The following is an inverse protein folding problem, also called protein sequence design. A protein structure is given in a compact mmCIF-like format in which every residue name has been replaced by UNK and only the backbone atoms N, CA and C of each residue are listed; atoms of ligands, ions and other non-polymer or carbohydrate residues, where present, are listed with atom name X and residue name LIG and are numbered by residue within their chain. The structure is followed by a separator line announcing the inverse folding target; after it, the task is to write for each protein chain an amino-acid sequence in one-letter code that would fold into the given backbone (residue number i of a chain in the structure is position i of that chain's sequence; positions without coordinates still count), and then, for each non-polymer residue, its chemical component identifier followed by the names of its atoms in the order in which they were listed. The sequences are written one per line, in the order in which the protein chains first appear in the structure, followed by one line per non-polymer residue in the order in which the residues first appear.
data_IF_345260451496
#
_entry.id   IF_345260451496
#
_cell.length_a   1.000
_cell.length_b   1.000
_cell.length_c   1.000
_cell.angle_alpha   90.00
_cell.angle_beta   90.00
_cell.angle_gamma   90.00
#
_symmetry.space_group_name_H-M   'P 1'
#
loop_
_entity.id
_entity.type
_entity.pdbx_description
1 polymer ?
#
# COMPACT_ATOMS: atom_id res chain seq x y z
N UNK A 1 -27.84 72.12 12.99
CA UNK A 1 -28.10 71.25 13.21
C UNK A 1 -27.55 69.99 13.91
N UNK A 2 -28.20 69.38 14.94
CA UNK A 2 -27.59 68.21 16.32
C UNK A 2 -27.53 67.45 14.86
N UNK A 3 -26.56 66.30 14.51
CA UNK A 3 -25.97 65.17 14.00
C UNK A 3 -26.13 64.41 15.31
N UNK A 4 -27.11 63.13 14.88
CA UNK A 4 -27.53 62.25 16.58
C UNK A 4 -26.61 60.85 16.04
N UNK A 5 -25.31 61.00 16.59
CA UNK A 5 -24.21 60.08 16.78
C UNK A 5 -24.51 58.65 16.74
N UNK A 6 -25.80 58.73 17.12
CA UNK A 6 -26.07 56.90 17.76
C UNK A 6 -26.59 56.55 16.70
N UNK A 7 -27.25 57.42 15.29
CA UNK A 7 -27.79 56.49 14.54
C UNK A 7 -26.50 55.97 13.74
N UNK A 8 -24.97 56.54 13.55
CA UNK A 8 -23.75 56.73 12.75
C UNK A 8 -23.20 55.03 13.42
N UNK A 9 -23.32 55.31 14.77
CA UNK A 9 -22.59 53.77 15.28
C UNK A 9 -23.50 52.26 15.21
N UNK A 10 -24.50 52.39 14.87
CA UNK A 10 -25.69 50.94 14.77
C UNK A 10 -25.19 50.74 12.85
N UNK A 11 -24.49 51.30 12.02
CA UNK A 11 -24.54 50.97 10.41
C UNK A 11 -23.34 50.63 10.46
N UNK A 12 -22.28 51.06 11.22
CA UNK A 12 -20.82 50.33 11.66
C UNK A 12 -20.96 49.11 11.86
N UNK A 13 -21.57 48.91 12.94
CA UNK A 13 -21.69 47.21 12.99
C UNK A 13 -22.18 45.89 12.33
N UNK A 14 -23.10 46.50 11.54
CA UNK A 14 -23.35 46.00 10.87
C UNK A 14 -22.50 45.20 9.45
N UNK A 15 -21.59 46.42 9.09
CA UNK A 15 -20.30 45.74 8.77
C UNK A 15 -19.34 44.68 9.04
N UNK A 16 -19.23 44.22 9.92
CA UNK A 16 -18.09 43.26 10.68
C UNK A 16 -18.46 42.22 10.85
N UNK A 17 -19.67 41.52 10.74
CA UNK A 17 -20.63 40.13 10.77
C UNK A 17 -19.94 39.33 9.45
N UNK A 18 -19.56 39.77 8.55
CA UNK A 18 -19.40 38.86 7.17
C UNK A 18 -18.52 38.21 7.32
N UNK A 19 -17.78 37.19 8.19
CA UNK A 19 -17.16 36.23 7.64
C UNK A 19 -17.85 34.49 7.99
N UNK A 20 -18.79 34.35 7.19
CA UNK A 20 -19.38 32.93 7.06
C UNK A 20 -17.86 32.30 7.02
N UNK A 21 -17.33 31.38 8.10
CA UNK A 21 -16.55 30.88 8.06
C UNK A 21 -17.10 29.65 6.82
N UNK A 22 -16.82 29.78 4.75
CA UNK A 22 -17.05 28.62 4.14
C UNK A 22 -16.50 27.44 4.68
N UNK A 23 -17.12 26.21 5.00
CA UNK A 23 -16.85 24.99 4.57
C UNK A 23 -15.66 24.91 4.03
N UNK A 24 -14.24 24.82 4.18
CA UNK A 24 -13.19 24.67 3.45
C UNK A 24 -13.06 23.18 3.13
N UNK A 25 -13.53 23.12 1.65
CA UNK A 25 -13.87 21.51 0.83
C UNK A 25 -12.89 21.02 1.16
N UNK A 26 -13.38 19.61 1.91
CA UNK A 26 -11.81 18.95 2.29
C UNK A 26 -12.09 18.20 1.41
N UNK A 27 -12.90 18.17 -0.08
CA UNK A 27 -13.12 16.65 -0.95
C UNK A 27 -11.62 16.26 -1.78
N UNK A 28 -10.47 17.57 -2.10
CA UNK A 28 -9.81 17.39 -2.28
C UNK A 28 -8.52 15.82 -1.93
N UNK A 29 -8.83 15.69 -0.59
CA UNK A 29 -8.70 14.87 0.48
C UNK A 29 -9.51 13.21 0.09
N UNK A 30 -10.59 13.94 0.42
CA UNK A 30 -11.78 12.58 -0.07
C UNK A 30 -11.87 11.97 -1.04
N UNK A 31 -11.65 12.66 -1.75
CA UNK A 31 -11.73 12.21 -3.36
C UNK A 31 -11.02 11.99 -3.98
N UNK A 32 -9.74 11.84 -3.19
CA UNK A 32 -8.37 11.27 -3.56
C UNK A 32 -8.43 10.02 -2.93
N UNK A 33 -9.01 10.04 -1.69
CA UNK A 33 -9.37 8.44 -1.18
C UNK A 33 -10.41 7.87 -2.07
N UNK A 34 -11.16 8.17 -2.11
CA UNK A 34 -12.18 7.61 -2.60
C UNK A 34 -11.87 7.17 -4.24
N UNK A 35 -10.92 8.08 -4.87
CA UNK A 35 -10.47 7.24 -6.42
C UNK A 35 -9.31 6.31 -6.19
N UNK A 36 -8.30 6.69 -5.28
CA UNK A 36 -7.25 5.52 -5.10
C UNK A 36 -7.95 4.39 -4.52
N UNK A 37 -9.11 4.59 -3.87
CA UNK A 37 -9.66 2.86 -2.93
C UNK A 37 -10.56 2.46 -4.21
N UNK A 38 -11.32 3.17 -5.52
CA UNK A 38 -11.47 2.32 -6.09
C UNK A 38 -10.83 1.64 -7.64
N UNK A 39 -10.01 2.28 -7.58
CA UNK A 39 -8.64 2.08 -8.20
C UNK A 39 -7.64 1.10 -8.08
N UNK A 40 -7.55 0.80 -6.67
CA UNK A 40 -6.97 -0.07 -6.06
C UNK A 40 -7.71 -1.96 -6.54
N UNK A 41 -9.21 -1.15 -5.90
CA UNK A 41 -10.12 -2.45 -5.91
C UNK A 41 -10.59 -3.19 -7.39
N UNK A 42 -10.99 -2.50 -8.27
CA UNK A 42 -10.36 -3.34 -9.98
C UNK A 42 -9.64 -3.82 -10.13
N UNK A 43 -8.10 -3.27 -9.80
CA UNK A 43 -6.80 -4.08 -10.19
C UNK A 43 -6.47 -4.88 -9.25
N UNK A 44 -6.89 -5.17 -8.07
CA UNK A 44 -6.79 -6.52 -7.64
C UNK A 44 -7.41 -7.37 -7.49
N UNK A 45 -7.05 -8.84 -8.07
CA UNK A 45 -7.53 -9.81 -7.70
C UNK A 45 -6.69 -10.88 -6.54
N UNK A 46 -8.30 -11.39 -5.50
CA UNK A 46 -7.52 -11.83 -4.09
C UNK A 46 -6.96 -13.23 -4.89
N UNK A 47 -5.65 -13.71 -4.55
CA UNK A 47 -5.39 -15.11 -5.05
C UNK A 47 -5.30 -16.21 -4.08
N UNK A 48 -4.88 -16.15 -2.53
CA UNK A 48 -4.67 -16.56 -1.67
C UNK A 48 -4.45 -16.13 0.04
N UNK A 49 -4.65 -16.85 0.85
CA UNK A 49 -4.04 -16.57 2.39
C UNK A 49 -2.79 -17.75 2.57
N UNK A 50 -1.99 -17.05 3.38
CA UNK A 50 -0.92 -18.44 3.85
C UNK A 50 0.17 -17.41 4.47
N UNK A 51 1.02 -18.53 5.01
CA UNK A 51 2.14 -17.84 5.56
C UNK A 51 3.21 -17.29 4.35
N UNK A 52 4.01 -16.17 4.86
CA UNK A 52 5.17 -15.92 3.71
C UNK A 52 6.79 -16.14 4.34
N UNK A 53 7.53 -16.47 3.68
CA UNK A 53 8.71 -16.30 4.18
C UNK A 53 9.82 -15.38 3.81
N UNK A 54 10.77 -15.35 4.10
CA UNK A 54 12.19 -14.27 3.32
C UNK A 54 13.02 -15.15 3.09
N UNK A 55 13.90 -15.09 1.68
CA UNK A 55 15.06 -15.90 1.33
C UNK A 55 16.50 -15.02 2.33
N UNK A 56 17.31 -16.30 2.79
CA UNK A 56 18.47 -15.89 3.11
C UNK A 56 19.49 -15.39 2.16
N UNK A 57 20.49 -14.60 2.99
CA UNK A 57 20.88 -13.94 1.80
C UNK A 57 22.43 -14.12 1.39
N UNK A 58 22.63 -15.94 1.44
CA UNK A 58 23.22 -17.10 0.83
C UNK A 58 22.97 -17.26 -0.56
N UNK A 59 21.41 -16.71 -1.26
CA UNK A 59 20.90 -17.06 -2.43
C UNK A 59 21.14 -15.85 -3.39
N UNK A 60 22.09 -15.05 -2.98
CA UNK A 60 22.24 -13.35 -3.80
C UNK A 60 23.21 -13.99 -4.65
N UNK A 61 22.76 -13.20 -6.04
CA UNK A 61 23.53 -13.63 -6.94
C UNK A 61 23.55 -15.26 -7.88
N UNK A 62 22.96 -15.97 -6.94
CA UNK A 62 22.20 -17.44 -7.61
C UNK A 62 21.04 -17.16 -8.66
N UNK A 63 21.17 -18.11 -9.44
CA UNK A 63 20.21 -18.20 -10.68
C UNK A 63 18.96 -18.59 -9.85
N UNK A 64 17.67 -18.21 -10.38
CA UNK A 64 16.64 -17.95 -10.02
C UNK A 64 15.80 -19.23 -11.09
N UNK A 65 14.81 -20.12 -10.87
CA UNK A 65 14.17 -20.84 -11.42
C UNK A 65 13.43 -20.19 -13.43
N UNK A 66 13.21 -18.64 -13.43
CA UNK A 66 12.96 -18.20 -14.42
C UNK A 66 14.35 -17.75 -14.88
N UNK A 67 15.46 -17.66 -14.75
CA UNK A 67 16.41 -18.14 -15.33
C UNK A 67 17.48 -16.55 -14.33
N UNK A 68 16.76 -15.44 -14.31
CA UNK A 68 17.13 -14.76 -13.83
C UNK A 68 18.40 -14.44 -12.49
N UNK A 69 19.18 -13.42 -12.62
CA UNK A 69 19.80 -13.30 -11.05
C UNK A 69 19.30 -12.81 -9.71
N UNK A 70 18.86 -13.92 -8.85
CA UNK A 70 18.52 -13.31 -7.70
C UNK A 70 19.39 -12.11 -6.99
N UNK A 71 18.62 -10.77 -6.71
CA UNK A 71 19.10 -9.56 -5.97
C UNK A 71 18.21 -9.73 -4.67
N UNK A 72 18.64 -9.52 -3.74
CA UNK A 72 18.48 -9.32 -2.36
C UNK A 72 17.75 -8.19 -2.08
N UNK A 73 17.80 -7.04 -2.85
CA UNK A 73 18.08 -5.51 -3.09
C UNK A 73 16.69 -5.68 -3.93
N UNK A 74 16.00 -6.05 -4.57
CA UNK A 74 15.37 -6.41 -6.04
C UNK A 74 13.61 -6.77 -4.90
N UNK A 75 12.50 -6.21 -5.48
CA UNK A 75 11.25 -6.46 -5.57
C UNK A 75 10.56 -7.70 -5.94
N UNK A 76 10.89 -8.90 -5.62
CA UNK A 76 11.02 -10.21 -5.89
C UNK A 76 10.31 -11.51 -4.91
N UNK A 77 9.68 -12.56 -5.75
CA UNK A 77 9.57 -13.07 -4.86
C UNK A 77 9.38 -14.95 -5.69
N UNK A 78 9.39 -16.04 -4.82
CA UNK A 78 9.24 -16.90 -4.94
C UNK A 78 7.71 -17.81 -4.81
N UNK A 79 6.94 -18.17 -6.19
CA UNK A 79 6.15 -19.34 -5.30
C UNK A 79 5.93 -20.57 -6.06
N UNK A 80 5.04 -21.22 -5.95
CA UNK A 80 5.00 -22.78 -5.89
C UNK A 80 4.53 -22.83 -7.62
N UNK A 81 3.45 -22.32 -8.01
CA UNK A 81 3.23 -22.38 -9.47
C UNK A 81 2.57 -21.23 -10.01
N UNK A 82 2.85 -19.81 -8.99
CA UNK A 82 2.33 -18.87 -10.29
C UNK A 82 3.19 -18.76 -11.66
N UNK A 83 2.30 -18.30 -12.20
CA UNK A 83 3.82 -17.77 -13.41
C UNK A 83 4.31 -16.53 -13.27
N UNK A 84 5.70 -16.57 -14.00
CA UNK A 84 6.62 -15.74 -13.80
C UNK A 84 6.12 -14.49 -14.40
N UNK A 85 6.68 -13.27 -13.83
CA UNK A 85 6.55 -11.93 -14.17
C UNK A 85 5.27 -11.49 -14.19
N UNK A 86 4.19 -12.31 -13.27
CA UNK A 86 3.13 -11.48 -12.54
C UNK A 86 3.64 -10.61 -11.76
N UNK A 87 2.95 -10.02 -10.97
CA UNK A 87 3.02 -8.90 -10.40
C UNK A 87 2.34 -9.25 -9.03
N UNK A 88 2.16 -9.07 -7.77
CA UNK A 88 2.18 -9.42 -6.63
C UNK A 88 1.64 -8.37 -5.82
N UNK A 89 0.34 -7.91 -4.95
CA UNK A 89 0.48 -7.14 -3.99
C UNK A 89 0.48 -8.14 -2.66
N UNK A 90 1.33 -7.98 -1.92
CA UNK A 90 1.67 -9.14 -0.59
C UNK A 90 1.42 -8.24 0.80
N UNK A 91 0.35 -8.09 1.34
CA UNK A 91 -0.52 -7.79 2.46
C UNK A 91 -0.54 -8.20 3.46
N UNK A 92 0.61 -7.86 4.65
CA UNK A 92 0.55 -8.30 5.74
C UNK A 92 -0.77 -8.17 7.06
N UNK A 93 -0.78 -9.05 7.42
CA UNK A 93 -2.04 -8.61 7.86
C UNK A 93 -2.20 -8.81 9.35
N UNK A 94 -1.13 -8.48 10.00
CA UNK A 94 -1.35 -8.06 11.62
C UNK A 94 -0.83 -6.81 11.81
N UNK A 95 0.37 -6.14 10.63
CA UNK A 95 0.33 -4.50 10.52
C UNK A 95 -0.31 -3.96 9.45
N UNK A 96 -1.05 -4.53 8.49
CA UNK A 96 -1.58 -3.95 7.37
C UNK A 96 -0.83 -3.32 6.72
N UNK A 97 0.18 -3.38 6.21
CA UNK A 97 1.64 -3.28 5.40
C UNK A 97 1.31 -4.07 4.25
N UNK A 98 1.58 -3.62 3.10
CA UNK A 98 1.74 -4.08 1.68
C UNK A 98 3.04 -3.87 0.87
N UNK A 99 3.01 -4.76 -0.35
CA UNK A 99 4.31 -4.53 -0.82
C UNK A 99 3.92 -5.18 -2.23
N UNK A 100 4.62 -4.64 -3.06
CA UNK A 100 4.81 -5.35 -5.02
C UNK A 100 5.63 -5.91 -4.97
N UNK A 101 5.73 -7.09 -5.21
CA UNK A 101 6.57 -8.00 -5.90
C UNK A 101 6.60 -8.99 -6.91
N UNK A 102 7.47 -9.18 -7.79
CA UNK A 102 7.17 -9.80 -9.02
C UNK A 102 7.77 -10.81 -9.09
N UNK A 103 7.13 -12.24 -9.63
CA UNK A 103 7.46 -13.57 -8.95
C UNK A 103 8.39 -13.67 -10.24
N UNK A 104 9.65 -14.39 -9.79
CA UNK A 104 10.81 -14.56 -10.51
C UNK A 104 11.77 -15.75 -10.25
N UNK A 105 10.96 -16.56 -9.40
CA UNK A 105 11.37 -17.83 -8.75
C UNK A 105 10.19 -19.39 -7.90
N UNK A 106 11.00 -20.32 -8.18
CA UNK A 106 9.83 -21.35 -7.22
C UNK A 106 10.57 -21.58 -5.90
N UNK A 107 9.51 -22.17 -5.23
CA UNK A 107 10.00 -22.62 -3.54
C UNK A 107 9.28 -24.03 -3.87
N UNK A 108 9.60 -24.96 -3.13
CA UNK A 108 8.99 -26.29 -3.32
C UNK A 108 7.54 -25.94 -2.55
N UNK A 109 6.89 -26.98 -2.12
CA UNK A 109 5.18 -26.90 -2.24
C UNK A 109 5.31 -27.16 -0.89
N UNK A 110 6.12 -26.58 0.32
CA UNK A 110 5.80 -26.76 1.60
C UNK A 110 4.80 -26.29 2.03
N UNK A 111 3.65 -27.30 3.03
CA UNK A 111 2.97 -27.01 3.27
C UNK A 111 2.42 -25.97 4.10
N UNK A 112 3.23 -25.12 4.80
CA UNK A 112 3.04 -24.15 5.25
C UNK A 112 3.48 -22.53 5.44
N UNK A 113 3.82 -22.21 3.97
CA UNK A 113 4.52 -21.60 3.52
C UNK A 113 3.51 -21.56 1.91
N UNK A 114 3.44 -20.33 1.33
CA UNK A 114 3.02 -19.80 -0.14
C UNK A 114 3.62 -19.14 -1.06
N UNK A 115 4.54 -18.32 0.08
CA UNK A 115 5.34 -17.24 -0.76
C UNK A 115 6.55 -17.06 0.13
N UNK A 116 8.12 -16.68 -0.50
CA UNK A 116 9.17 -16.26 -0.24
C UNK A 116 9.81 -15.17 -1.03
N UNK A 117 9.67 -13.83 -0.18
CA UNK A 117 9.83 -12.88 -0.22
C UNK A 117 11.10 -12.64 -0.68
N UNK A 118 11.82 -11.59 -1.47
CA UNK A 118 12.97 -11.06 -1.39
C UNK A 118 13.53 -10.18 -0.14
N UNK A 119 14.64 -10.24 0.36
CA UNK A 119 14.74 -9.44 1.32
C UNK A 119 14.23 -8.21 1.94
N UNK A 120 14.69 -7.25 0.17
CA UNK A 120 13.79 -5.85 0.63
C UNK A 120 12.25 -5.67 0.77
N UNK A 121 11.77 -6.73 -0.06
CA UNK A 121 10.43 -7.08 -0.03
C UNK A 121 10.17 -7.77 1.74
N UNK A 122 10.45 -8.00 2.77
CA UNK A 122 10.61 -8.76 3.72
C UNK A 122 10.56 -7.06 4.77
N UNK A 123 11.63 -6.54 4.46
CA UNK A 123 12.08 -5.23 4.78
C UNK A 123 10.87 -4.35 4.77
N UNK A 124 10.87 -4.00 3.83
CA UNK A 124 9.05 -2.95 3.55
C UNK A 124 7.98 -3.84 3.83
N UNK A 125 7.75 -5.06 4.27
CA UNK A 125 7.08 -5.41 4.92
C UNK A 125 6.85 -5.82 6.41
N UNK A 126 7.85 -5.41 7.24
CA UNK A 126 8.21 -5.60 8.05
C UNK A 126 7.95 -6.89 8.91
N UNK A 127 8.41 -7.86 8.32
CA UNK A 127 8.47 -9.21 8.81
C UNK A 127 9.86 -9.46 9.28
N UNK A 128 11.18 -8.77 9.25
CA UNK A 128 12.37 -8.81 9.21
C UNK A 128 12.59 -9.75 11.04
N UNK A 129 12.16 -9.16 11.72
CA UNK A 129 12.10 -9.68 12.92
C UNK A 129 11.41 -11.16 13.12
N UNK A 130 10.34 -11.22 12.67
CA UNK A 130 8.86 -12.19 13.10
C UNK A 130 9.41 -13.99 12.04
N UNK A 131 10.60 -13.02 10.81
CA UNK A 131 11.14 -14.64 9.90
C UNK A 131 9.76 -15.18 9.36
N UNK A 132 8.36 -14.96 9.76
CA UNK A 132 7.37 -15.74 8.54
C UNK A 132 6.29 -14.61 9.61
N UNK A 133 5.02 -14.68 8.47
CA UNK A 133 4.29 -13.91 8.75
C UNK A 133 3.10 -14.22 8.19
N UNK A 134 1.65 -14.18 8.44
CA UNK A 134 0.31 -14.30 7.72
C UNK A 134 0.10 -13.07 6.79
N UNK A 135 -0.50 -13.48 5.27
CA UNK A 135 -0.65 -12.13 4.22
C UNK A 135 -1.51 -12.94 3.47
N UNK A 136 -1.80 -11.68 3.15
CA UNK A 136 -2.99 -12.23 1.60
C UNK A 136 -2.18 -11.44 0.52
N UNK A 137 -1.83 -12.56 -0.60
CA UNK A 137 -1.83 -12.38 -1.67
C UNK A 137 -2.77 -11.93 -3.02
N UNK A 138 -2.55 -11.04 -3.89
CA UNK A 138 -3.34 -10.05 -4.72
C UNK A 138 -2.69 -10.29 -5.90
N UNK A 139 -3.45 -10.41 -6.95
CA UNK A 139 -2.21 -10.55 -8.46
C UNK A 139 -2.98 -9.11 -9.15
N UNK A 140 -1.73 -8.22 -8.73
CA UNK A 140 -2.14 -6.94 -9.84
C UNK A 140 -2.55 -6.59 -11.44
N UNK A 141 -3.39 -6.74 -12.01
CA UNK A 141 -4.27 -6.79 -13.28
C UNK A 141 -3.38 -5.38 -13.96
N UNK A 142 -3.57 -5.70 -15.12
CA UNK A 142 -3.04 -4.14 -15.50
C UNK A 142 -4.03 -3.69 -16.58
#
# INVERSE_FOLDING_TARGET
MKINYLLLCVLVIIFFSACASSKRFTSDKEFLNESESQLDSENLEFIEQGVASYYADKYHGKKTSSGEIYNMNDMTAAHPSLPFGIFLLVKNIKNNKSVIVRVNDRMPDFKNRIIDLSLAAAKKLDMISEGTVEVKIYRVRK
#
